data_IF_227794807275
#
_entry.id   IF_227794807275
#
_cell.length_a   1.000
_cell.length_b   1.000
_cell.length_c   1.000
_cell.angle_alpha   90.00
_cell.angle_beta   90.00
_cell.angle_gamma   90.00
#
_symmetry.space_group_name_H-M   'P 1'
#
loop_
_entity.id
_entity.type
_entity.pdbx_description
1 polymer ?
#
# COMPACT_ATOMS: atom_id res chain seq x y z
N UNK A 1 13.43 -2.98 -23.82
CA UNK A 1 12.84 -4.19 -22.84
C UNK A 1 11.05 -3.74 -22.54
N UNK A 2 10.78 -2.13 -23.05
CA UNK A 2 9.46 -1.79 -22.43
C UNK A 2 7.84 -2.69 -23.01
N UNK A 3 8.38 -3.33 -24.11
CA UNK A 3 7.15 -5.26 -23.80
C UNK A 3 6.73 -5.64 -22.79
N UNK A 4 7.62 -5.83 -22.05
CA UNK A 4 7.06 -6.16 -20.60
C UNK A 4 5.99 -5.40 -19.42
N UNK A 5 6.42 -4.24 -19.73
CA UNK A 5 5.20 -3.29 -18.88
C UNK A 5 3.40 -3.78 -19.89
N UNK A 6 3.31 -4.33 -20.53
CA UNK A 6 1.95 -4.06 -21.34
C UNK A 6 1.14 -5.41 -20.59
N UNK A 7 0.24 -5.05 -19.55
CA UNK A 7 -0.15 -6.13 -19.08
C UNK A 7 0.79 -6.62 -17.79
N UNK A 8 1.14 -5.68 -17.24
CA UNK A 8 2.13 -6.01 -16.28
C UNK A 8 1.88 -6.53 -14.82
N UNK A 9 0.99 -5.58 -14.47
CA UNK A 9 -0.20 -5.53 -13.35
C UNK A 9 -1.03 -6.70 -13.26
N UNK A 10 -1.52 -6.96 -14.41
CA UNK A 10 -2.12 -8.67 -14.45
C UNK A 10 -1.22 -9.48 -14.39
N UNK A 11 -0.10 -9.33 -15.06
CA UNK A 11 0.66 -10.77 -15.16
C UNK A 11 1.39 -10.74 -13.55
N UNK A 12 1.97 -9.77 -12.88
CA UNK A 12 2.40 -10.17 -11.54
C UNK A 12 1.33 -10.51 -10.54
N UNK A 13 0.08 -10.08 -10.84
CA UNK A 13 -0.93 -10.77 -9.98
C UNK A 13 -1.75 -12.11 -10.21
N UNK A 14 -0.71 -12.69 -11.35
CA UNK A 14 -1.69 -14.37 -11.48
C UNK A 14 -1.12 -14.97 -10.62
N UNK A 15 0.29 -15.14 -10.07
CA UNK A 15 0.19 -16.42 -8.83
C UNK A 15 -0.87 -16.34 -7.86
N UNK A 16 -1.12 -14.85 -7.37
CA UNK A 16 -2.38 -15.27 -6.43
C UNK A 16 -3.17 -14.95 -6.79
N UNK A 17 -4.05 -14.87 -8.15
CA UNK A 17 -5.59 -15.63 -8.80
C UNK A 17 -5.01 -16.98 -8.95
N UNK A 18 -4.09 -17.65 -9.42
CA UNK A 18 -4.09 -19.13 -9.47
C UNK A 18 -3.93 -19.67 -7.54
N UNK A 19 -3.46 -18.87 -6.73
CA UNK A 19 -3.57 -19.83 -5.32
C UNK A 19 -5.05 -19.90 -4.82
N UNK A 20 -6.08 -18.59 -5.37
CA UNK A 20 -7.36 -18.51 -5.18
C UNK A 20 -8.03 -19.86 -5.77
N UNK A 21 -7.68 -20.52 -7.15
CA UNK A 21 -8.32 -20.94 -8.04
C UNK A 21 -8.07 -22.40 -7.43
N UNK A 22 -7.31 -22.80 -7.41
CA UNK A 22 -6.05 -24.36 -6.82
C UNK A 22 -6.84 -24.06 -5.30
N UNK A 23 -7.18 -22.83 -4.35
CA UNK A 23 -7.99 -23.56 -3.29
C UNK A 23 -9.18 -23.75 -3.54
N UNK A 24 -10.21 -23.19 -4.12
CA UNK A 24 -11.64 -23.37 -4.75
C UNK A 24 -11.97 -24.72 -5.34
N UNK A 25 -10.70 -25.62 -5.75
CA UNK A 25 -10.81 -26.88 -6.18
C UNK A 25 -10.71 -27.81 -4.96
N UNK A 26 -9.74 -27.53 -3.89
CA UNK A 26 -9.14 -28.41 -2.84
C UNK A 26 -11.25 -28.98 -2.20
N UNK A 27 -10.77 -29.94 -1.40
CA UNK A 27 -11.97 -29.87 -0.43
C UNK A 27 -11.60 -29.28 0.83
N UNK A 28 -12.61 -28.77 1.54
CA UNK A 28 -12.82 -27.92 2.90
C UNK A 28 -11.58 -29.04 3.95
N UNK A 29 -11.13 -30.21 4.13
CA UNK A 29 -10.61 -31.14 4.84
C UNK A 29 -8.85 -30.83 4.11
N UNK A 30 -8.99 -30.72 3.05
CA UNK A 30 -7.44 -30.64 2.78
C UNK A 30 -7.05 -28.66 2.66
N UNK A 31 -7.87 -28.30 3.02
CA UNK A 31 -7.48 -26.54 3.46
C UNK A 31 -7.46 -26.27 5.04
N UNK A 32 -7.32 -27.41 5.62
CA UNK A 32 -7.24 -27.16 7.29
C UNK A 32 -5.67 -27.18 7.56
N UNK A 33 -4.49 -27.89 6.39
CA UNK A 33 -2.95 -27.61 6.41
C UNK A 33 -2.81 -26.34 5.65
N UNK A 34 -3.56 -25.50 5.11
CA UNK A 34 -3.44 -24.43 4.12
C UNK A 34 -3.72 -23.24 5.50
N UNK A 35 -2.19 -22.55 5.88
CA UNK A 35 -2.01 -21.26 6.96
C UNK A 35 -2.70 -19.92 6.33
N UNK A 36 -3.48 -20.23 4.86
CA UNK A 36 -4.18 -18.77 4.77
C UNK A 36 -5.47 -19.34 4.73
N UNK A 37 -6.08 -20.60 5.06
CA UNK A 37 -7.45 -20.78 5.59
C UNK A 37 -7.72 -20.68 6.70
N UNK A 38 -9.04 -20.41 6.69
CA UNK A 38 -9.51 -21.05 8.37
C UNK A 38 -11.04 -22.23 7.71
N UNK A 39 -10.43 -23.70 7.88
CA UNK A 39 -10.89 -24.24 6.80
C UNK A 39 -12.46 -25.50 7.70
N UNK A 40 -12.94 -26.08 6.83
CA UNK A 40 -14.41 -26.71 7.31
C UNK A 40 -15.55 -26.41 8.50
N UNK A 41 -15.46 -24.85 8.30
CA UNK A 41 -16.15 -24.32 9.59
C UNK A 41 -17.62 -24.78 9.20
N UNK A 42 -18.18 -24.91 10.22
CA UNK A 42 -20.00 -25.57 10.04
C UNK A 42 -20.86 -24.26 10.81
N UNK A 43 -21.43 -24.17 10.44
CA UNK A 43 -22.69 -23.10 10.77
C UNK A 43 -23.49 -23.71 12.01
N UNK A 44 -23.14 -22.59 12.72
CA UNK A 44 -23.90 -23.26 14.56
C UNK A 44 -25.30 -23.08 14.35
N UNK A 45 -26.01 -21.70 13.63
CA UNK A 45 -27.22 -21.47 14.09
C UNK A 45 -28.09 -21.20 13.06
N UNK A 46 -28.69 -21.20 11.87
CA UNK A 46 -29.64 -21.04 10.56
C UNK A 46 -30.00 -19.42 11.35
N UNK A 47 -30.27 -19.12 12.48
CA UNK A 47 -30.71 -17.66 12.63
C UNK A 47 -29.49 -17.07 13.23
N UNK A 48 -29.40 -15.60 12.63
CA UNK A 48 -27.65 -15.01 12.83
C UNK A 48 -28.52 -13.69 13.60
N UNK A 49 -27.22 -13.77 14.45
CA UNK A 49 -27.53 -12.41 15.54
C UNK A 49 -27.31 -10.99 15.09
N UNK A 50 -29.21 -10.70 15.67
CA UNK A 50 -29.50 -9.44 14.88
C UNK A 50 -28.97 -8.68 15.33
N UNK A 51 -27.95 -6.94 14.86
CA UNK A 51 -27.35 -5.76 15.48
C UNK A 51 -28.01 -5.04 14.54
N UNK A 52 -28.18 -3.64 15.15
CA UNK A 52 -28.71 -1.88 14.10
C UNK A 52 -28.02 -2.09 12.73
N UNK A 53 -26.65 -2.78 12.70
CA UNK A 53 -26.61 -2.33 11.19
C UNK A 53 -26.26 -3.64 10.40
N UNK A 54 -26.43 -4.90 10.73
CA UNK A 54 -26.25 -5.78 10.08
C UNK A 54 -26.76 -7.51 11.18
N UNK A 55 -25.91 -8.44 10.48
CA UNK A 55 -25.94 -9.88 10.85
C UNK A 55 -24.88 -10.37 11.27
N UNK A 56 -25.15 -10.79 12.71
CA UNK A 56 -23.16 -11.87 13.03
C UNK A 56 -23.97 -13.26 12.83
N UNK A 57 -22.98 -14.61 11.96
CA UNK A 57 -23.08 -15.44 11.86
C UNK A 57 -21.74 -15.71 12.63
N UNK A 58 -22.12 -17.47 13.04
CA UNK A 58 -21.29 -18.02 13.89
C UNK A 58 -21.66 -19.52 13.40
N UNK A 59 -19.64 -19.46 13.04
CA UNK A 59 -19.31 -21.02 12.57
C UNK A 59 -18.24 -21.74 13.65
N UNK A 60 -18.21 -23.20 13.71
CA UNK A 60 -17.23 -23.69 14.52
C UNK A 60 -16.54 -24.72 13.38
N UNK A 61 -15.68 -24.81 14.07
CA UNK A 61 -14.04 -25.22 13.28
C UNK A 61 -12.96 -25.46 14.31
N UNK A 62 -12.17 -26.84 13.94
CA UNK A 62 -11.41 -27.63 14.44
C UNK A 62 -10.11 -26.64 14.62
N UNK A 63 -9.47 -26.66 15.53
CA UNK A 63 -7.89 -26.19 15.82
C UNK A 63 -6.88 -26.64 14.31
N UNK A 64 -7.08 -25.53 13.99
CA UNK A 64 -5.80 -25.63 13.02
C UNK A 64 -4.88 -24.18 13.10
N UNK A 65 -4.31 -24.14 12.68
CA UNK A 65 -2.87 -22.56 12.07
C UNK A 65 -3.64 -22.21 10.85
N UNK A 66 -3.72 -20.91 11.16
CA UNK A 66 -4.37 -19.64 10.34
C UNK A 66 -3.35 -18.32 10.24
N UNK A 67 -3.35 -17.72 9.63
CA UNK A 67 -3.10 -16.33 9.80
C UNK A 67 -4.39 -15.12 9.35
N UNK A 68 -5.27 -15.67 8.91
CA UNK A 68 -6.85 -14.49 8.80
C UNK A 68 -6.93 -14.10 10.02
N UNK A 69 -7.00 -12.43 9.97
CA UNK A 69 -7.08 -11.66 11.24
C UNK A 69 -8.73 -11.01 11.35
N UNK A 70 -9.39 -10.50 12.50
CA UNK A 70 -10.20 -9.74 12.89
C UNK A 70 -10.26 -8.37 11.76
N UNK A 71 -11.39 -8.56 11.10
CA UNK A 71 -11.38 -6.96 10.65
C UNK A 71 -11.52 -6.85 9.37
N UNK A 72 -10.86 -8.34 8.63
CA UNK A 72 -10.77 -8.75 7.56
C UNK A 72 -11.97 -9.23 6.19
N UNK A 73 -11.93 -8.93 5.57
CA UNK A 73 -12.89 -9.62 4.34
C UNK A 73 -13.10 -10.91 4.75
N UNK A 74 -14.24 -11.42 5.14
CA UNK A 74 -14.93 -13.18 5.09
C UNK A 74 -14.65 -13.71 3.75
N UNK A 75 -13.71 -14.35 3.04
CA UNK A 75 -14.06 -15.02 1.51
C UNK A 75 -14.11 -15.50 1.50
N UNK A 76 -15.34 -16.68 0.66
CA UNK A 76 -15.73 -17.79 1.05
C UNK A 76 -14.47 -18.37 -0.20
N UNK A 77 -13.40 -19.57 0.27
CA UNK A 77 -12.52 -19.98 -0.87
C UNK A 77 -13.15 -20.81 -1.87
N UNK A 78 -14.19 -21.67 -1.64
CA UNK A 78 -15.06 -22.38 -2.83
C UNK A 78 -15.76 -21.00 -3.74
N UNK A 79 -16.74 -20.49 -3.54
CA UNK A 79 -17.34 -19.72 -4.30
C UNK A 79 -16.42 -18.81 -4.55
N UNK A 80 -15.44 -18.25 -4.50
CA UNK A 80 -14.55 -17.10 -5.01
C UNK A 80 -15.38 -15.70 -4.68
N UNK A 81 -15.63 -15.89 -3.59
CA UNK A 81 -16.83 -14.60 -3.48
C UNK A 81 -16.29 -13.79 -1.49
N UNK A 82 -16.83 -12.97 -1.58
CA UNK A 82 -16.66 -12.11 -0.27
C UNK A 82 -18.28 -12.08 0.69
N UNK A 83 -18.36 -12.77 1.73
CA UNK A 83 -18.88 -13.07 2.45
C UNK A 83 -19.89 -11.56 3.12
N UNK A 84 -18.82 -11.28 4.05
CA UNK A 84 -18.96 -10.19 5.10
C UNK A 84 -17.34 -9.45 5.54
N UNK A 85 -17.22 -9.62 6.51
CA UNK A 85 -16.24 -9.26 7.75
C UNK A 85 -16.19 -10.14 8.59
N UNK A 86 -14.75 -10.82 8.95
CA UNK A 86 -14.11 -11.39 10.07
C UNK A 86 -14.48 -10.23 11.11
N UNK A 87 -15.53 -10.77 12.33
CA UNK A 87 -16.04 -10.38 13.57
C UNK A 87 -15.25 -10.45 14.61
N UNK A 88 -15.15 -11.62 14.75
CA UNK A 88 -14.24 -12.34 15.75
C UNK A 88 -13.82 -13.45 15.31
N UNK A 89 -12.52 -14.42 15.77
CA UNK A 89 -12.11 -15.55 16.13
C UNK A 89 -12.08 -15.62 17.64
N UNK A 90 -12.69 -16.75 18.28
CA UNK A 90 -12.62 -17.09 19.54
C UNK A 90 -12.14 -18.58 19.82
N UNK A 91 -10.62 -18.86 20.18
CA UNK A 91 -10.02 -20.25 20.24
C UNK A 91 -10.59 -20.63 21.53
N UNK A 92 -11.15 -21.90 21.63
CA UNK A 92 -12.18 -22.27 23.04
C UNK A 92 -11.31 -23.84 23.07
N UNK A 93 -10.43 -24.09 23.18
CA UNK A 93 -9.59 -24.81 23.81
C UNK A 93 -10.26 -25.88 25.50
N UNK A 94 -10.41 -27.33 25.29
CA UNK A 94 -10.13 -28.27 24.17
C UNK A 94 -11.68 -27.85 23.41
N UNK A 95 -12.60 -27.38 23.64
CA UNK A 95 -14.08 -27.06 22.97
C UNK A 95 -13.47 -26.34 21.41
N UNK A 96 -14.53 -26.69 20.45
CA UNK A 96 -14.67 -25.99 18.98
C UNK A 96 -14.21 -24.81 18.90
N UNK A 97 -13.46 -24.23 18.30
CA UNK A 97 -12.93 -22.61 17.70
C UNK A 97 -14.55 -22.17 17.35
N UNK A 98 -14.90 -20.73 17.51
CA UNK A 98 -15.49 -20.20 17.13
C UNK A 98 -15.47 -19.24 15.84
N UNK A 99 -16.21 -18.85 14.50
CA UNK A 99 -15.80 -18.14 13.89
C UNK A 99 -16.77 -17.23 13.72
N UNK A 100 -16.46 -15.88 14.14
CA UNK A 100 -17.86 -14.58 13.96
C UNK A 100 -18.14 -13.99 12.70
N UNK A 101 -19.00 -13.63 11.60
CA UNK A 101 -19.03 -12.99 10.43
C UNK A 101 -19.96 -12.44 10.92
N UNK A 102 -19.64 -10.84 10.28
CA UNK A 102 -20.36 -9.89 10.15
C UNK A 102 -21.17 -9.81 8.34
N UNK A 103 -22.05 -10.11 8.74
CA UNK A 103 -22.61 -9.32 7.40
C UNK A 103 -23.88 -8.39 7.02
N UNK A 104 -23.44 -6.43 7.13
CA UNK A 104 -23.97 -5.81 7.02
C UNK A 104 -25.59 -5.67 5.81
N UNK A 105 -26.67 -5.24 6.38
CA UNK A 105 -28.16 -5.21 6.00
C UNK A 105 -28.10 -4.54 4.72
N UNK A 106 -27.28 -3.75 4.39
CA UNK A 106 -26.64 -3.20 3.14
C UNK A 106 -26.59 -4.14 2.00
N UNK A 107 -26.18 -5.60 2.60
CA UNK A 107 -25.83 -6.40 1.43
C UNK A 107 -27.03 -7.32 1.24
N UNK A 108 -27.71 -7.04 0.45
CA UNK A 108 -29.29 -7.96 0.51
C UNK A 108 -28.87 -9.50 -0.41
N UNK A 109 -29.76 -9.99 0.36
CA UNK A 109 -29.39 -11.55 -0.57
C UNK A 109 -27.83 -12.55 -0.53
N UNK A 110 -27.31 -12.20 0.73
CA UNK A 110 -25.98 -13.17 1.02
C UNK A 110 -26.57 -14.57 1.92
N UNK A 111 -26.56 -15.46 1.02
CA UNK A 111 -27.02 -17.45 1.58
C UNK A 111 -25.78 -17.18 2.18
N UNK A 112 -25.70 -17.43 3.36
CA UNK A 112 -24.32 -18.08 4.26
C UNK A 112 -24.66 -19.36 4.22
N UNK A 113 -23.09 -20.20 3.31
CA UNK A 113 -23.62 -21.73 3.46
C UNK A 113 -23.37 -22.41 4.77
N UNK A 114 -23.70 -23.84 4.82
CA UNK A 114 -23.59 -24.81 6.18
C UNK A 114 -22.28 -25.09 6.24
N UNK A 115 -21.45 -25.09 4.83
CA UNK A 115 -19.97 -25.53 5.54
C UNK A 115 -19.17 -24.68 4.46
N UNK A 116 -18.43 -23.68 5.73
CA UNK A 116 -17.45 -23.32 4.76
C UNK A 116 -16.03 -22.65 4.88
N UNK A 117 -15.25 -22.41 3.84
CA UNK A 117 -13.68 -22.54 4.31
C UNK A 117 -13.75 -20.93 3.91
N UNK A 118 -13.22 -20.31 4.86
CA UNK A 118 -12.53 -18.97 4.48
C UNK A 118 -11.13 -18.86 3.75
N UNK A 119 -10.58 -18.20 2.95
CA UNK A 119 -9.55 -17.75 2.44
C UNK A 119 -9.51 -16.22 2.45
N UNK A 120 -7.98 -16.02 1.26
CA UNK A 120 -7.31 -14.83 0.78
C UNK A 120 -8.38 -14.53 -0.32
N UNK A 121 -9.27 -13.45 -0.54
CA UNK A 121 -9.66 -13.06 -1.72
C UNK A 121 -8.64 -12.62 -2.98
N UNK A 122 -9.43 -12.83 -3.85
CA UNK A 122 -8.64 -12.50 -5.33
C UNK A 122 -8.01 -10.82 -4.82
N UNK A 123 -6.50 -10.87 -5.85
CA UNK A 123 -6.04 -9.85 -5.86
C UNK A 123 -7.08 -8.73 -6.15
N UNK A 124 -6.38 -7.29 -5.69
CA UNK A 124 -7.21 -6.00 -6.10
C UNK A 124 -7.17 -5.65 -7.38
N UNK A 125 -8.14 -5.20 -8.15
CA UNK A 125 -8.49 -4.53 -9.31
C UNK A 125 -7.55 -3.30 -9.91
N UNK A 126 -6.02 -4.11 -10.99
CA UNK A 126 -5.04 -2.47 -10.91
C UNK A 126 -5.43 -1.36 -11.29
N UNK A 127 -6.73 -1.43 -12.29
CA UNK A 127 -6.99 -0.42 -13.36
C UNK A 127 -6.49 0.95 -13.44
N UNK A 128 -5.74 1.50 -12.37
CA UNK A 128 -5.72 2.74 -12.22
C UNK A 128 -4.10 2.49 -12.32
N UNK A 129 -3.78 1.29 -11.74
CA UNK A 129 -1.89 1.39 -12.27
C UNK A 129 -1.33 1.66 -13.75
N UNK A 130 -2.69 0.15 -13.88
CA UNK A 130 -2.77 0.19 -15.67
C UNK A 130 -2.77 1.04 -16.83
N UNK A 131 -3.70 2.36 -16.34
CA UNK A 131 -4.21 3.35 -16.74
C UNK A 131 -2.58 4.54 -16.51
N UNK A 132 -1.74 4.40 -15.52
CA UNK A 132 -1.06 5.18 -15.36
C UNK A 132 0.41 4.85 -16.07
N UNK A 133 0.86 3.39 -16.25
CA UNK A 133 1.64 2.81 -16.46
C UNK A 133 0.97 2.63 -18.63
N UNK A 134 -0.39 2.91 -18.84
CA UNK A 134 -0.51 3.03 -20.42
C UNK A 134 0.19 4.78 -20.87
N UNK A 135 -0.01 6.05 -20.13
CA UNK A 135 0.09 6.77 -20.22
C UNK A 135 1.97 7.20 -20.46
N UNK A 136 2.37 6.40 -19.53
CA UNK A 136 3.84 6.52 -19.75
C UNK A 136 4.15 5.95 -21.09
N UNK A 137 4.36 4.10 -21.61
CA UNK A 137 3.79 3.74 -23.00
C UNK A 137 3.62 4.57 -23.97
N UNK A 138 2.68 5.37 -23.80
CA UNK A 138 2.16 6.32 -25.17
C UNK A 138 2.89 7.54 -25.29
N UNK A 139 3.33 8.11 -23.94
CA UNK A 139 4.44 8.93 -24.31
C UNK A 139 6.08 8.45 -24.60
N UNK A 140 5.84 7.02 -24.50
CA UNK A 140 7.29 6.62 -24.63
C UNK A 140 7.40 6.28 -26.23
N UNK A 141 6.38 5.94 -27.17
CA UNK A 141 5.62 5.72 -28.42
C UNK A 141 5.75 6.92 -28.75
N UNK A 142 5.19 7.95 -28.70
CA UNK A 142 4.77 9.61 -29.13
C UNK A 142 6.25 10.19 -28.86
N UNK A 143 6.71 10.44 -27.87
CA UNK A 143 7.79 11.44 -27.52
C UNK A 143 9.11 10.66 -26.52
N UNK A 144 9.66 9.25 -27.10
CA UNK A 144 10.63 8.53 -26.61
C UNK A 144 10.83 8.74 -25.16
N UNK A 145 9.68 8.87 -24.44
CA UNK A 145 9.61 9.15 -22.66
C UNK A 145 9.86 10.63 -22.34
N UNK A 146 10.32 11.54 -23.13
CA UNK A 146 11.09 12.49 -22.62
C UNK A 146 10.09 13.51 -21.21
N UNK A 147 8.93 13.28 -21.34
CA UNK A 147 7.89 13.71 -20.19
C UNK A 147 8.28 12.95 -19.05
N UNK A 148 8.84 11.52 -18.96
CA UNK A 148 9.43 10.93 -18.15
C UNK A 148 10.57 10.33 -18.03
N UNK A 149 11.87 11.45 -18.22
CA UNK A 149 12.84 11.45 -18.20
C UNK A 149 13.58 10.70 -16.81
N UNK A 150 13.07 11.02 -15.88
CA UNK A 150 13.68 10.94 -14.61
C UNK A 150 13.35 8.61 -14.52
N UNK A 151 12.30 8.32 -15.17
CA UNK A 151 11.94 6.77 -14.68
C UNK A 151 12.77 6.60 -16.18
N UNK A 152 13.01 6.83 -17.34
CA UNK A 152 13.64 6.69 -18.43
C UNK A 152 14.97 6.47 -18.41
N UNK A 153 15.54 7.20 -17.58
CA UNK A 153 16.95 7.09 -17.07
C UNK A 153 17.34 6.36 -15.76
N UNK A 154 16.19 6.09 -14.97
CA UNK A 154 16.21 4.62 -14.14
C UNK A 154 16.31 3.49 -15.12
N UNK A 155 15.66 3.26 -16.19
CA UNK A 155 14.93 2.14 -16.56
C UNK A 155 16.14 1.96 -17.37
N UNK A 156 17.08 2.86 -18.04
CA UNK A 156 18.63 2.66 -18.73
C UNK A 156 19.65 2.68 -17.82
N UNK A 157 19.62 2.75 -16.77
CA UNK A 157 20.37 2.87 -15.56
C UNK A 157 21.70 3.83 -16.04
N UNK A 158 21.13 4.56 -16.16
CA UNK A 158 22.03 5.83 -16.75
C UNK A 158 22.50 6.70 -15.24
N UNK A 159 23.64 7.34 -15.32
CA UNK A 159 24.30 8.13 -14.37
C UNK A 159 23.18 9.26 -13.98
N UNK A 160 22.89 9.70 -12.85
CA UNK A 160 21.99 10.53 -12.16
C UNK A 160 22.48 12.02 -13.13
N UNK A 161 21.73 12.57 -13.85
CA UNK A 161 22.42 13.96 -14.35
C UNK A 161 21.38 15.01 -13.77
N UNK A 162 22.67 15.98 -12.88
CA UNK A 162 23.01 16.56 -12.18
C UNK A 162 23.48 17.32 -12.03
N UNK A 163 23.23 18.89 -12.34
CA UNK A 163 23.73 19.93 -12.64
C UNK A 163 25.13 20.51 -12.02
N UNK A 164 25.73 21.14 -12.63
CA UNK A 164 27.80 21.25 -12.54
C UNK A 164 28.14 20.04 -12.27
N UNK A 165 27.81 18.63 -12.33
CA UNK A 165 28.45 17.85 -11.46
C UNK A 165 28.84 16.57 -13.08
N UNK A 166 30.26 16.27 -13.29
CA UNK A 166 29.68 15.68 -15.02
C UNK A 166 29.69 14.44 -14.54
N UNK A 167 28.79 13.40 -15.57
CA UNK A 167 28.48 12.30 -15.26
C UNK A 167 29.68 11.19 -15.13
N UNK A 168 29.51 10.42 -13.88
CA UNK A 168 30.41 9.34 -13.45
C UNK A 168 31.34 9.95 -12.37
N UNK A 169 31.40 10.76 -12.03
CA UNK A 169 32.18 11.78 -10.91
C UNK A 169 31.70 11.01 -9.40
N UNK A 170 32.62 11.02 -8.47
CA UNK A 170 32.37 10.86 -7.04
C UNK A 170 31.19 11.79 -6.90
N UNK A 171 29.98 11.57 -6.24
CA UNK A 171 28.97 12.25 -5.58
C UNK A 171 29.33 13.02 -4.39
N UNK A 172 29.64 12.29 -3.80
CA UNK A 172 30.13 11.96 -2.24
C UNK A 172 31.64 11.98 -2.03
N UNK A 173 31.88 13.04 -0.61
CA UNK A 173 33.31 13.38 -0.77
C UNK A 173 33.76 13.04 0.62
N UNK A 174 35.02 12.78 1.05
CA UNK A 174 35.09 11.83 2.54
C UNK A 174 35.38 12.80 3.40
N UNK A 175 35.44 12.78 4.96
CA UNK A 175 35.20 14.47 5.64
C UNK A 175 34.32 14.96 5.61
N UNK A 176 33.21 15.05 4.52
CA UNK A 176 32.21 16.20 4.63
C UNK A 176 30.55 15.49 4.94
N UNK A 177 30.01 16.19 5.61
CA UNK A 177 29.06 16.09 6.37
C UNK A 177 27.60 15.35 4.72
N UNK A 178 27.46 13.83 4.87
CA UNK A 178 26.88 13.48 3.95
C UNK A 178 25.48 14.11 3.81
N UNK A 179 24.74 14.45 4.38
CA UNK A 179 23.15 15.10 4.62
C UNK A 179 23.16 16.58 3.65
N UNK A 180 24.48 17.22 4.52
CA UNK A 180 24.36 18.53 3.53
C UNK A 180 24.95 18.19 1.59
N UNK A 181 25.92 17.09 1.80
CA UNK A 181 26.26 16.64 0.25
C UNK A 181 25.26 15.82 -0.42
N UNK A 182 24.30 15.24 0.02
CA UNK A 182 23.69 14.75 -0.29
C UNK A 182 21.89 15.68 -1.12
N UNK A 183 21.47 16.34 0.32
CA UNK A 183 20.47 17.45 0.04
C UNK A 183 21.11 18.13 -1.53
N UNK A 184 22.38 19.31 -1.44
CA UNK A 184 22.55 19.38 -2.08
C UNK A 184 22.76 18.82 -3.74
N UNK A 185 23.00 17.77 -3.95
CA UNK A 185 22.70 16.73 -4.88
C UNK A 185 21.50 16.80 -5.33
N UNK A 186 20.48 16.85 -4.18
CA UNK A 186 19.13 16.25 -4.27
C UNK A 186 18.50 18.03 -5.50
N UNK A 187 18.80 18.88 -4.67
CA UNK A 187 18.48 20.11 -4.92
C UNK A 187 18.56 20.51 -6.52
N UNK A 188 19.92 19.66 -7.08
CA UNK A 188 20.57 19.87 -8.50
C UNK A 188 20.00 19.00 -9.18
N UNK A 189 19.29 17.69 -8.90
CA UNK A 189 18.60 17.07 -10.26
C UNK A 189 18.01 17.44 -11.25
N UNK A 190 18.37 17.28 -12.37
CA UNK A 190 18.06 17.98 -13.38
C UNK A 190 16.96 17.57 -14.08
N UNK A 191 15.91 16.61 -13.11
CA UNK A 191 14.45 15.85 -14.41
C UNK A 191 15.05 14.29 -14.09
N UNK A 192 16.16 13.97 -13.48
CA UNK A 192 16.91 12.57 -12.86
C UNK A 192 16.32 12.00 -11.52
N UNK A 193 16.60 10.87 -11.02
CA UNK A 193 16.96 10.72 -10.14
C UNK A 193 18.36 10.11 -9.49
N UNK A 194 18.02 9.77 -7.92
CA UNK A 194 19.11 9.61 -7.11
C UNK A 194 18.88 8.19 -6.49
N UNK A 195 19.69 7.27 -6.42
CA UNK A 195 19.79 5.85 -5.59
C UNK A 195 20.35 6.30 -4.40
N UNK A 196 19.92 6.34 -2.99
CA UNK A 196 20.23 5.81 -1.90
C UNK A 196 20.36 4.79 -1.36
N UNK A 197 21.61 3.65 -1.16
CA UNK A 197 21.31 2.14 -0.51
C UNK A 197 21.70 2.54 0.76
N UNK A 198 21.95 1.42 1.11
CA UNK A 198 22.60 1.24 2.67
C UNK A 198 21.55 -0.13 3.55
N UNK A 199 22.30 -0.77 4.38
CA UNK A 199 21.65 -1.73 5.13
C UNK A 199 20.65 -1.00 6.19
N UNK A 200 19.94 -2.05 6.75
CA UNK A 200 19.31 -1.56 8.21
C UNK A 200 20.27 -0.47 9.05
N UNK A 201 19.61 0.47 9.98
CA UNK A 201 20.12 0.92 10.86
C UNK A 201 21.06 2.28 10.37
N UNK A 202 21.23 2.33 9.23
CA UNK A 202 22.36 2.96 8.50
C UNK A 202 21.57 4.95 8.24
N UNK A 203 21.03 5.27 9.06
CA UNK A 203 19.93 6.29 9.00
C UNK A 203 19.72 6.74 7.76
N UNK A 204 19.18 6.20 7.11
CA UNK A 204 18.51 6.23 5.79
C UNK A 204 16.89 7.03 6.02
N UNK A 205 16.70 6.50 6.84
CA UNK A 205 15.19 7.60 7.23
C UNK A 205 15.74 9.06 7.76
N UNK A 206 16.55 8.86 8.63
CA UNK A 206 17.07 10.39 9.09
C UNK A 206 17.63 11.06 8.02
N UNK A 207 18.16 10.79 7.71
CA UNK A 207 18.83 11.73 6.41
C UNK A 207 17.94 12.47 4.96
N UNK A 208 16.85 11.00 4.62
CA UNK A 208 15.68 11.10 3.96
C UNK A 208 14.24 12.37 4.54
N UNK A 209 14.29 12.50 5.84
CA UNK A 209 14.00 13.72 6.13
C UNK A 209 14.06 14.79 6.30
N UNK A 210 15.99 14.78 6.49
CA UNK A 210 16.57 15.90 6.35
C UNK A 210 16.28 16.66 4.73
N UNK A 211 16.71 15.60 4.01
CA UNK A 211 16.67 15.59 2.31
C UNK A 211 15.12 16.65 1.91
N UNK A 212 14.18 15.56 2.51
CA UNK A 212 12.73 16.36 2.63
C UNK A 212 12.23 17.97 3.04
N UNK A 213 13.29 17.96 3.96
CA UNK A 213 12.74 19.48 4.56
C UNK A 213 13.56 20.47 4.05
N UNK A 214 14.38 19.89 3.67
CA UNK A 214 15.35 21.21 2.62
C UNK A 214 14.62 21.68 1.28
N UNK A 215 13.77 20.67 1.02
CA UNK A 215 13.28 20.21 -0.60
C UNK A 215 12.26 21.09 -0.33
N UNK A 216 11.31 21.20 0.79
CA UNK A 216 10.17 21.50 1.41
C UNK A 216 10.93 23.38 1.37
N UNK A 217 11.59 23.61 1.75
CA UNK A 217 12.66 25.07 2.14
C UNK A 217 12.49 25.45 1.18
N UNK A 218 13.13 24.90 -0.15
CA UNK A 218 13.60 25.51 -1.38
C UNK A 218 12.08 25.88 -2.60
N UNK A 219 10.94 25.42 -1.62
CA UNK A 219 9.66 25.52 -2.44
C UNK A 219 8.98 24.27 -3.34
N UNK A 220 9.83 23.38 -3.18
CA UNK A 220 9.22 21.79 -3.95
C UNK A 220 8.04 20.82 -3.13
N UNK A 221 7.58 20.32 -3.88
CA UNK A 221 6.40 19.69 -3.64
C UNK A 221 6.85 17.93 -3.41
N UNK A 222 6.50 17.85 -2.85
CA UNK A 222 7.32 16.32 -2.46
C UNK A 222 6.25 14.87 -1.97
N UNK A 223 6.70 13.95 -2.85
CA UNK A 223 6.10 12.92 -2.56
C UNK A 223 6.59 12.04 -2.10
N UNK A 224 5.81 11.25 -1.26
CA UNK A 224 6.23 10.10 -0.54
C UNK A 224 5.53 8.72 -0.92
N UNK A 225 5.99 7.79 -0.94
CA UNK A 225 5.46 6.20 -1.25
C UNK A 225 6.13 5.33 -0.89
N UNK A 226 5.36 4.38 -0.53
CA UNK A 226 5.84 2.78 -0.34
C UNK A 226 5.11 2.11 -0.43
N UNK A 227 4.97 0.37 -0.54
CA UNK A 227 4.25 -0.63 -0.28
C UNK A 227 3.44 -0.39 1.00
N UNK A 228 4.49 -0.42 1.52
CA UNK A 228 3.99 -0.39 3.53
C UNK A 228 3.35 1.38 4.34
N UNK A 229 2.38 1.22 4.86
CA UNK A 229 1.77 2.12 5.20
C UNK A 229 2.39 2.48 6.49
N UNK A 230 3.18 1.43 7.30
CA UNK A 230 3.64 1.50 8.25
C UNK A 230 5.31 2.17 8.13
N UNK A 231 5.82 1.39 6.45
CA UNK A 231 7.21 2.44 6.17
C UNK A 231 6.99 4.00 6.00
N UNK A 232 5.29 4.32 5.43
CA UNK A 232 5.57 6.10 5.09
C UNK A 232 5.09 6.19 6.38
N UNK A 233 4.24 5.64 7.36
CA UNK A 233 4.44 6.38 8.77
C UNK A 233 5.52 6.81 9.49
N UNK A 234 6.09 5.90 9.33
CA UNK A 234 7.41 5.43 10.13
C UNK A 234 8.46 7.16 9.62
N UNK A 235 8.93 7.13 8.46
CA UNK A 235 9.45 8.39 7.29
C UNK A 235 8.79 9.92 7.86
N UNK A 236 7.26 9.80 7.81
CA UNK A 236 6.33 11.00 8.41
C UNK A 236 6.87 11.21 9.58
N UNK A 237 6.87 10.29 10.57
CA UNK A 237 6.92 10.70 11.93
C UNK A 237 8.80 11.03 12.08
N UNK A 238 10.02 10.68 11.44
CA UNK A 238 11.16 11.26 11.33
C UNK A 238 11.22 12.44 10.62
N UNK A 239 10.37 13.31 9.51
CA UNK A 239 10.23 14.24 9.19
C UNK A 239 9.81 15.89 10.01
N UNK A 240 8.30 14.73 10.63
CA UNK A 240 7.83 15.98 11.46
C UNK A 240 8.62 16.47 13.25
N UNK A 241 9.43 14.97 13.37
CA UNK A 241 10.66 15.44 14.19
C UNK A 241 11.52 16.16 14.03
N UNK A 242 12.37 15.87 12.61
CA UNK A 242 13.18 16.48 11.90
C UNK A 242 12.65 18.20 11.68
N UNK A 243 11.24 18.49 11.44
CA UNK A 243 10.76 19.60 11.18
C UNK A 243 10.63 20.55 12.87
N UNK A 244 10.25 19.46 13.58
CA UNK A 244 10.52 20.60 15.00
C UNK A 244 11.88 21.07 15.41
N UNK A 245 12.44 20.19 15.44
CA UNK A 245 13.94 20.57 15.93
C UNK A 245 14.65 21.38 15.04
N UNK A 246 14.24 22.01 14.05
CA UNK A 246 14.83 22.58 12.82
C UNK A 246 13.64 24.12 12.81
N UNK A 247 12.94 24.13 13.95
CA UNK A 247 11.94 25.21 13.99
C UNK A 247 11.01 25.50 12.55
N UNK A 248 11.03 24.53 11.41
CA UNK A 248 10.23 24.57 10.42
C UNK A 248 8.81 24.06 10.32
N UNK A 249 7.56 25.18 9.86
CA UNK A 249 6.57 24.02 9.57
C UNK A 249 6.32 24.14 8.04
N UNK A 250 5.32 23.66 8.05
CA UNK A 250 4.77 22.79 6.58
C UNK A 250 3.62 22.19 6.35
N UNK A 251 3.06 22.34 5.65
CA UNK A 251 1.64 21.65 5.35
C UNK A 251 1.32 20.09 4.31
N UNK A 252 1.48 19.10 5.71
CA UNK A 252 1.63 17.73 4.68
C UNK A 252 0.11 17.22 4.67
N UNK A 253 -0.03 16.37 4.09
CA UNK A 253 -1.17 15.46 3.67
C UNK A 253 -0.55 14.11 3.68
N UNK A 254 -1.38 12.99 4.23
CA UNK A 254 -1.22 11.12 4.62
C UNK A 254 -2.50 10.56 4.14
N UNK A 255 -2.54 9.85 3.04
CA UNK A 255 -3.74 9.01 2.74
C UNK A 255 -3.92 7.79 3.80
N UNK A 256 -4.76 8.02 4.53
CA UNK A 256 -4.71 6.73 5.88
C UNK A 256 -5.54 5.95 5.55
N UNK A 257 -5.88 5.09 6.73
CA UNK A 257 -7.52 3.81 6.65
C UNK A 257 -8.02 4.83 8.32
N UNK A 258 -8.91 4.68 7.94
CA UNK A 258 -9.86 5.40 9.47
C UNK A 258 -9.54 4.58 10.84
N UNK A 259 -8.92 3.79 10.70
CA UNK A 259 -8.17 2.99 11.68
C UNK A 259 -7.06 3.06 11.74
N UNK A 260 -6.43 3.99 11.10
CA UNK A 260 -4.36 4.10 11.15
C UNK A 260 -4.36 5.87 11.43
N UNK A 261 -4.84 6.48 12.04
CA UNK A 261 -5.43 7.94 12.15
C UNK A 261 -4.19 7.93 13.34
N UNK A 262 -3.27 9.21 12.89
CA UNK A 262 -2.19 9.59 13.90
C UNK A 262 -2.14 11.07 14.31
N UNK A 263 -2.14 11.29 15.32
CA UNK A 263 -2.42 12.66 15.57
C UNK A 263 -0.55 13.33 15.50
N UNK A 264 -0.82 13.74 14.26
CA UNK A 264 0.25 14.82 13.59
C UNK A 264 0.06 16.45 13.68
N UNK A 265 1.15 17.00 14.34
CA UNK A 265 1.62 18.94 14.39
C UNK A 265 1.14 19.15 12.83
N UNK A 266 1.72 18.78 11.85
CA UNK A 266 2.29 19.56 10.38
C UNK A 266 1.64 18.80 9.45
N UNK A 267 0.93 17.27 9.90
CA UNK A 267 0.49 16.34 8.64
C UNK A 267 -1.09 16.60 8.49
N UNK A 268 -2.05 15.82 7.57
CA UNK A 268 -3.33 16.01 7.98
C UNK A 268 -3.25 14.64 7.34
N UNK A 269 -4.23 13.65 7.91
CA UNK A 269 -4.73 12.02 7.69
C UNK A 269 -6.10 12.36 6.98
N UNK A 270 -6.26 11.70 5.91
CA UNK A 270 -7.06 11.97 4.71
C UNK A 270 -7.84 10.67 4.54
N UNK A 271 -8.83 10.43 4.57
CA UNK A 271 -9.75 8.79 3.84
C UNK A 271 -10.27 9.99 3.00
N UNK A 272 -9.87 9.48 1.36
CA UNK A 272 -10.44 9.82 0.32
C UNK A 272 -11.77 9.85 -0.20
N UNK A 273 -12.60 10.73 0.04
CA UNK A 273 -13.99 10.67 -0.21
C UNK A 273 -14.14 11.88 -1.36
N UNK A 274 -13.66 13.21 -1.13
CA UNK A 274 -13.73 14.69 -1.77
C UNK A 274 -12.44 15.07 -2.61
N UNK A 275 -12.47 15.69 -3.42
CA UNK A 275 -11.66 16.51 -4.73
C UNK A 275 -10.78 17.37 -3.22
N UNK A 276 -9.21 17.04 -3.58
CA UNK A 276 -8.05 17.74 -2.61
C UNK A 276 -7.75 18.82 -3.66
N UNK A 277 -7.56 19.68 -3.04
CA UNK A 277 -6.78 21.16 -3.30
C UNK A 277 -5.68 20.23 -3.00
N UNK A 278 -4.57 20.44 -4.08
CA UNK A 278 -3.24 20.26 -3.88
C UNK A 278 -2.34 21.08 -3.98
N UNK A 279 -2.63 22.56 -3.84
CA UNK A 279 -1.69 23.34 -4.06
C UNK A 279 -1.80 23.62 -2.38
N UNK A 280 -2.45 23.43 -2.04
CA UNK A 280 -2.12 23.75 -0.16
C UNK A 280 -0.92 23.19 0.84
N UNK A 281 -0.59 22.05 -0.02
CA UNK A 281 0.37 21.18 0.44
C UNK A 281 1.72 21.22 -0.23
N UNK A 282 2.58 21.10 0.94
CA UNK A 282 4.14 20.76 0.46
C UNK A 282 4.49 19.65 0.54
N UNK A 283 3.92 18.06 0.93
CA UNK A 283 4.00 16.97 1.67
C UNK A 283 3.21 16.49 1.14
N UNK A 284 3.17 15.04 0.11
CA UNK A 284 2.02 14.40 0.03
C UNK A 284 2.42 12.93 0.30
N UNK A 285 1.83 11.99 1.10
CA UNK A 285 2.16 10.70 1.45
C UNK A 285 0.66 9.50 1.61
N UNK A 286 1.59 8.62 0.65
CA UNK A 286 0.59 7.35 0.34
C UNK A 286 1.23 6.44 -0.36
N UNK A 287 0.55 4.94 -0.32
CA UNK A 287 0.95 4.02 -1.29
C UNK A 287 0.91 4.51 -2.78
N UNK A 288 1.30 3.32 -3.51
CA UNK A 288 0.78 3.81 -5.22
C UNK A 288 -0.45 4.16 -5.79
N UNK A 289 -1.37 3.79 -4.75
CA UNK A 289 -2.98 3.86 -4.93
C UNK A 289 -3.26 5.41 -5.09
N UNK A 290 -2.55 5.70 -4.12
CA UNK A 290 -3.04 7.34 -3.14
C UNK A 290 -2.38 8.20 -5.08
N UNK A 291 -0.92 7.89 -5.48
CA UNK A 291 -0.77 8.46 -6.68
C UNK A 291 -1.30 7.99 -7.96
N UNK A 292 -1.95 7.02 -8.36
CA UNK A 292 -2.80 6.86 -9.54
C UNK A 292 -4.15 7.47 -9.04
N UNK A 293 -4.64 7.76 -8.12
CA UNK A 293 -6.23 7.80 -7.99
C UNK A 293 -6.18 9.03 -9.10
N UNK A 294 -7.44 9.23 -10.21
CA UNK A 294 -7.13 10.52 -11.06
C UNK A 294 -8.43 12.31 -10.36
N UNK A 295 -8.59 11.73 -8.96
CA UNK A 295 -8.51 13.11 -8.36
C UNK A 295 -7.46 13.34 -8.07
N UNK A 296 -6.09 12.70 -8.14
CA UNK A 296 -4.94 13.56 -7.56
C UNK A 296 -4.26 14.30 -8.97
N UNK A 297 -4.64 13.47 -10.19
CA UNK A 297 -4.41 13.83 -11.31
C UNK A 297 -4.83 15.38 -12.00
N UNK A 298 -5.45 16.38 -11.14
CA UNK A 298 -6.18 17.78 -11.59
C UNK A 298 -5.67 19.14 -11.09
N UNK A 299 -4.20 18.85 -11.82
CA UNK A 299 -3.21 19.81 -11.53
C UNK A 299 -2.60 19.75 -13.52
#
# INVERSE_FOLDING_TARGET
NLKNFIGFHWKSNKPEFWEVFDRAEKTHLELEDDTECIANCVLVDNKPKDTDDGFIYSYRFNDQNYKLKEGKTAFDAHQIKGLGNIYSIEENFPDKNILKIFVSKRRKNIEMPSLLTLGNGTPPQVHQHDQALNKFLEDYIDNDGKNYKSIMDMLERKHPDINNIKNGSNLINEGKDLIVQSTEIVKNLNNSYLTIQGPPGTGKTYSSANIIIELMRAGKKVGVTSNSHEAIKTLLKAIEQQAKDQDFEFSGMRKAKSSDKYDWKFIKDITVSKPLNMDDYSLYAGTSWFFVDPRMNKT
#
